data_IF_962580260100
#
_entry.id   IF_962580260100
#
_cell.length_a   1.000
_cell.length_b   1.000
_cell.length_c   1.000
_cell.angle_alpha   90.00
_cell.angle_beta   90.00
_cell.angle_gamma   90.00
#
_symmetry.space_group_name_H-M   'P 1'
#
loop_
_entity.id
_entity.type
_entity.pdbx_description
1 polymer ?
#
# COMPACT_ATOMS: atom_id res chain seq x y z
N UNK A 1 -13.81 0.36 19.22
CA UNK A 1 -12.74 0.11 17.82
C UNK A 1 -12.97 0.06 17.02
N UNK A 2 -12.43 0.92 16.36
CA UNK A 2 -13.33 1.34 14.35
C UNK A 2 -12.72 0.95 13.45
N UNK A 3 -13.39 0.21 12.70
CA UNK A 3 -13.52 -0.32 11.54
C UNK A 3 -13.56 0.53 10.26
N UNK A 4 -13.16 0.88 9.40
CA UNK A 4 -13.65 1.26 7.98
C UNK A 4 -13.38 0.47 6.95
N UNK A 5 -14.50 0.25 6.07
CA UNK A 5 -14.61 -0.77 5.22
C UNK A 5 -14.97 0.01 3.78
N UNK A 6 -15.29 -0.64 2.72
CA UNK A 6 -16.14 -0.16 1.73
C UNK A 6 -17.70 -0.62 1.85
N UNK A 7 -18.73 0.52 1.78
CA UNK A 7 -20.16 0.21 1.76
C UNK A 7 -20.83 -1.22 1.37
N UNK A 8 -19.74 -1.65 0.51
CA UNK A 8 -20.51 -3.16 -0.11
C UNK A 8 -19.88 -4.14 1.41
N UNK A 9 -18.69 -4.05 1.67
CA UNK A 9 -18.12 -4.34 3.04
C UNK A 9 -19.07 -4.48 4.35
N UNK A 10 -19.01 -3.11 4.54
CA UNK A 10 -20.19 -3.09 5.69
C UNK A 10 -21.71 -3.68 5.63
N UNK A 11 -21.96 -3.94 4.36
CA UNK A 11 -23.33 -4.70 4.67
C UNK A 11 -23.03 -6.03 4.27
N UNK A 12 -22.08 -6.66 4.12
CA UNK A 12 -21.82 -8.07 3.86
C UNK A 12 -21.71 -8.45 5.50
N UNK A 13 -20.91 -7.43 6.32
CA UNK A 13 -20.23 -7.70 8.18
C UNK A 13 -21.81 -7.60 8.98
N UNK A 14 -22.10 -6.43 8.66
CA UNK A 14 -23.45 -6.53 9.01
C UNK A 14 -24.94 -7.66 8.75
N UNK A 15 -24.68 -7.95 7.63
CA UNK A 15 -25.79 -8.83 7.93
C UNK A 15 -26.12 -10.37 6.73
N UNK A 16 -24.63 -10.82 6.39
CA UNK A 16 -23.89 -11.78 6.04
C UNK A 16 -22.90 -12.71 6.73
N UNK A 17 -22.65 -12.40 7.51
CA UNK A 17 -21.53 -13.05 8.67
C UNK A 17 -22.75 -14.04 9.02
N UNK A 18 -22.08 -15.13 9.63
CA UNK A 18 -22.26 -16.20 10.64
C UNK A 18 -22.86 -15.54 12.18
N UNK A 19 -23.64 -15.81 12.82
CA UNK A 19 -24.68 -15.06 13.83
C UNK A 19 -23.06 -15.11 15.15
N UNK A 20 -21.66 -16.00 15.49
CA UNK A 20 -21.20 -15.90 15.82
C UNK A 20 -20.12 -15.11 15.71
N UNK A 21 -19.43 -14.70 14.22
CA UNK A 21 -18.62 -13.75 13.72
C UNK A 21 -19.51 -12.75 14.16
N UNK A 22 -20.87 -12.40 13.53
CA UNK A 22 -21.67 -10.63 13.90
C UNK A 22 -21.36 -10.21 15.34
N UNK A 23 -21.69 -11.07 16.67
CA UNK A 23 -21.36 -10.65 18.27
C UNK A 23 -20.17 -10.10 18.56
N UNK A 24 -18.86 -10.73 17.46
CA UNK A 24 -17.65 -10.16 17.53
C UNK A 24 -17.52 -9.11 16.74
N UNK A 25 -18.07 -8.42 15.73
CA UNK A 25 -18.25 -7.24 15.03
C UNK A 25 -19.15 -6.40 15.59
N UNK A 26 -20.27 -6.58 16.55
CA UNK A 26 -21.06 -5.91 17.15
C UNK A 26 -20.18 -5.17 18.33
N UNK A 27 -19.20 -5.57 18.52
CA UNK A 27 -18.39 -4.47 20.00
C UNK A 27 -17.74 -3.72 18.99
N UNK A 28 -17.74 -3.55 17.52
CA UNK A 28 -16.69 -2.66 16.62
C UNK A 28 -17.64 -1.27 16.13
N UNK A 29 -16.97 -0.09 16.21
CA UNK A 29 -17.52 0.80 15.89
C UNK A 29 -17.44 0.82 14.07
N UNK A 30 -18.17 0.54 13.28
CA UNK A 30 -18.18 0.17 11.30
C UNK A 30 -18.99 1.48 10.94
N UNK A 31 -18.25 1.84 9.87
CA UNK A 31 -18.28 2.51 9.25
C UNK A 31 -17.77 2.90 7.92
N UNK A 32 -18.75 3.19 6.99
CA UNK A 32 -18.19 3.05 4.92
C UNK A 32 -17.13 4.01 4.89
N UNK A 33 -16.31 3.62 4.20
CA UNK A 33 -15.29 4.64 3.72
C UNK A 33 -15.80 5.93 2.69
N UNK A 34 -16.74 5.00 2.04
CA UNK A 34 -17.85 6.39 1.20
C UNK A 34 -18.73 7.20 2.06
N UNK A 35 -18.79 6.92 3.36
CA UNK A 35 -19.88 7.55 3.95
C UNK A 35 -19.05 9.24 4.38
N UNK A 36 -17.26 8.43 4.95
CA UNK A 36 -16.60 9.16 5.52
C UNK A 36 -15.71 10.74 4.55
N UNK A 37 -16.00 9.73 3.06
CA UNK A 37 -15.18 10.81 2.08
C UNK A 37 -16.82 11.60 1.37
N UNK A 38 -17.58 11.54 1.68
CA UNK A 38 -19.09 12.70 1.69
C UNK A 38 -19.20 13.43 2.66
N UNK A 39 -18.80 13.44 3.75
CA UNK A 39 -18.75 14.68 5.17
C UNK A 39 -17.64 15.62 4.46
N UNK A 40 -18.10 16.57 4.44
CA UNK A 40 -17.17 17.66 4.01
C UNK A 40 -16.77 19.08 5.11
N UNK A 41 -17.19 18.62 5.90
CA UNK A 41 -17.02 19.57 7.47
C UNK A 41 -16.43 18.96 8.37
N UNK A 42 -14.91 18.91 9.10
CA UNK A 42 -14.90 18.29 10.37
C UNK A 42 -13.77 19.28 10.65
N UNK A 43 -13.55 19.17 11.41
CA UNK A 43 -12.64 20.32 12.10
C UNK A 43 -11.23 19.15 12.78
N UNK A 44 -10.15 18.79 11.48
CA UNK A 44 -8.90 18.32 12.09
C UNK A 44 -7.84 19.24 13.20
N UNK A 45 -7.66 18.42 14.02
CA UNK A 45 -7.13 19.04 15.58
C UNK A 45 -6.21 17.58 15.29
N UNK A 46 -4.99 18.74 14.61
CA UNK A 46 -3.21 17.51 15.01
C UNK A 46 -3.57 16.96 16.38
N UNK A 47 -2.86 16.06 16.75
CA UNK A 47 -2.78 14.68 17.99
C UNK A 47 -1.58 15.25 18.31
N UNK A 48 -0.81 15.52 19.68
CA UNK A 48 0.69 15.17 19.79
C UNK A 48 1.00 13.80 19.75
N UNK A 49 1.95 13.84 18.95
CA UNK A 49 2.41 12.24 18.58
C UNK A 49 4.33 12.49 19.04
N UNK A 50 4.25 11.47 20.00
CA UNK A 50 5.50 10.92 20.36
C UNK A 50 6.70 10.27 19.30
N UNK A 51 7.56 10.05 19.28
CA UNK A 51 8.77 9.68 18.92
C UNK A 51 8.29 8.05 18.82
N UNK A 52 8.05 7.48 20.21
CA UNK A 52 7.89 6.35 20.99
C UNK A 52 6.51 5.62 20.97
N UNK A 53 5.62 6.68 20.26
CA UNK A 53 4.11 5.94 19.99
C UNK A 53 4.05 4.96 19.00
N UNK A 54 3.02 4.08 19.20
CA UNK A 54 2.83 3.73 17.90
C UNK A 54 2.57 3.71 17.04
N UNK A 55 2.83 3.79 15.63
CA UNK A 55 2.27 4.10 14.74
C UNK A 55 1.70 3.32 13.85
N UNK A 56 1.68 2.24 13.70
CA UNK A 56 0.92 1.05 13.43
C UNK A 56 0.81 -0.43 13.76
N UNK A 57 0.32 -1.51 14.00
CA UNK A 57 0.05 -2.91 14.11
C UNK A 57 0.24 -3.47 12.66
N UNK A 58 2.02 -4.14 12.67
CA UNK A 58 2.53 -4.93 11.75
C UNK A 58 1.94 -6.34 11.67
N UNK A 59 0.75 -7.38 11.45
CA UNK A 59 0.73 -8.82 11.73
C UNK A 59 1.44 -9.71 10.88
N UNK A 60 2.35 -10.61 11.10
CA UNK A 60 2.71 -12.02 10.41
C UNK A 60 2.24 -12.65 10.92
N UNK A 61 2.53 -13.50 9.81
CA UNK A 61 2.17 -15.46 9.57
C UNK A 61 2.29 -16.05 10.73
N UNK A 62 3.65 -15.66 11.77
CA UNK A 62 4.44 -16.30 13.03
C UNK A 62 4.53 -17.68 12.52
N UNK A 63 5.77 -18.30 12.64
CA UNK A 63 6.27 -19.59 12.79
C UNK A 63 5.40 -20.99 13.16
N UNK A 64 4.73 -20.32 14.02
CA UNK A 64 3.64 -21.00 15.30
C UNK A 64 2.34 -21.39 14.54
N UNK A 65 1.87 -20.52 13.32
CA UNK A 65 0.87 -20.69 12.67
C UNK A 65 -0.40 -19.52 13.71
N UNK A 66 -0.11 -19.01 14.55
CA UNK A 66 -0.67 -17.99 14.92
C UNK A 66 -0.12 -16.25 14.67
N UNK A 67 -0.93 -15.48 14.35
CA UNK A 67 -0.61 -14.08 13.81
C UNK A 67 0.07 -13.44 15.37
N UNK A 68 1.61 -12.79 15.00
CA UNK A 68 1.87 -11.94 15.99
C UNK A 68 1.42 -10.46 15.64
N UNK A 69 1.11 -9.65 16.38
CA UNK A 69 1.34 -8.29 16.29
C UNK A 69 3.04 -7.42 16.39
N UNK A 70 3.05 -7.23 15.50
CA UNK A 70 4.33 -6.21 15.91
C UNK A 70 3.85 -4.89 15.80
N UNK A 71 4.37 -3.95 16.91
CA UNK A 71 3.89 -2.91 17.09
C UNK A 71 5.36 -1.81 16.54
N UNK A 72 4.44 -1.13 15.39
CA UNK A 72 6.53 -0.28 14.93
C UNK A 72 5.90 1.19 15.40
N UNK A 73 7.02 1.61 15.69
CA UNK A 73 6.72 3.03 16.71
C UNK A 73 7.23 3.78 15.49
N UNK A 74 6.83 5.34 15.73
CA UNK A 74 7.19 6.34 14.92
C UNK A 74 8.69 6.24 14.58
N UNK A 75 9.42 6.22 15.69
CA UNK A 75 10.85 6.02 15.51
C UNK A 75 11.01 5.20 14.47
N UNK A 76 10.66 3.82 14.00
CA UNK A 76 11.17 2.31 14.15
C UNK A 76 11.05 3.01 12.54
N UNK A 77 9.58 3.37 12.10
CA UNK A 77 9.27 4.47 10.97
C UNK A 77 9.66 5.06 9.97
N UNK A 78 10.29 6.37 10.66
CA UNK A 78 10.63 7.20 10.31
C UNK A 78 11.99 6.89 9.97
N UNK A 79 13.13 5.71 10.91
CA UNK A 79 14.44 5.63 10.86
C UNK A 79 14.57 4.64 9.40
N UNK A 80 13.69 3.73 9.53
CA UNK A 80 13.43 2.79 8.58
C UNK A 80 13.67 3.64 6.93
N UNK A 81 12.51 4.24 6.75
CA UNK A 81 12.27 5.20 5.97
C UNK A 81 13.52 6.54 5.22
N UNK A 82 13.93 6.39 6.09
CA UNK A 82 15.53 7.88 5.80
C UNK A 82 16.51 6.80 5.64
N UNK A 83 16.69 5.50 5.84
CA UNK A 83 17.73 4.33 5.36
C UNK A 83 16.90 3.59 3.97
N UNK A 84 15.87 3.83 3.64
CA UNK A 84 15.15 3.66 2.36
C UNK A 84 15.79 4.46 1.25
N UNK A 85 15.09 5.47 1.93
CA UNK A 85 15.22 6.61 1.07
C UNK A 85 16.85 6.53 0.44
N UNK A 86 18.01 6.76 1.81
CA UNK A 86 19.27 7.02 1.36
C UNK A 86 19.39 5.74 0.14
N UNK A 87 19.53 4.45 0.41
CA UNK A 87 19.22 3.11 -0.21
C UNK A 87 19.00 3.05 -1.46
N UNK A 88 17.98 3.21 -1.72
CA UNK A 88 16.66 3.52 -3.12
C UNK A 88 17.04 4.54 -3.80
N UNK A 89 17.83 5.78 -3.19
CA UNK A 89 17.96 7.20 -3.50
C UNK A 89 16.74 8.09 -4.65
N UNK A 90 15.95 7.73 -3.13
CA UNK A 90 14.52 8.60 -3.29
C UNK A 90 14.97 9.92 -3.23
N UNK A 91 14.03 10.39 -4.46
CA UNK A 91 13.95 12.58 -4.62
C UNK A 91 13.05 12.81 -4.32
N UNK A 92 12.34 14.19 -3.65
CA UNK A 92 11.42 14.71 -3.74
C UNK A 92 10.74 14.74 -5.71
N UNK A 93 9.78 14.75 -5.69
CA UNK A 93 9.07 14.52 -7.14
C UNK A 93 9.21 13.32 -7.96
N UNK A 94 9.89 12.09 -7.39
CA UNK A 94 10.15 10.99 -8.04
C UNK A 94 8.61 10.35 -8.24
N UNK A 95 8.04 9.65 -8.29
CA UNK A 95 7.05 8.81 -8.48
C UNK A 95 7.48 7.16 -8.45
N UNK A 96 6.20 6.77 -7.54
CA UNK A 96 6.66 5.06 -7.65
C UNK A 96 5.05 4.46 -7.72
N UNK A 97 5.98 3.60 -8.77
CA UNK A 97 4.11 2.89 -9.11
C UNK A 97 4.55 1.05 -7.75
N UNK A 98 3.04 1.14 -7.18
CA UNK A 98 2.73 0.31 -6.30
C UNK A 98 1.80 -0.40 -6.89
N UNK A 99 2.14 -1.68 -6.99
CA UNK A 99 0.65 -2.94 -7.01
C UNK A 99 0.83 -3.79 -5.93
N UNK A 100 1.68 -3.68 -5.30
CA UNK A 100 2.05 -4.53 -3.87
C UNK A 100 0.83 -4.59 -3.10
N UNK A 101 0.29 -5.27 -2.11
CA UNK A 101 -0.54 -5.12 -1.28
C UNK A 101 -0.13 -4.49 -0.05
N UNK A 102 -1.20 -3.19 0.40
CA UNK A 102 -0.81 -2.58 1.62
C UNK A 102 -0.87 -2.93 2.81
N UNK A 103 -1.24 -3.93 3.12
CA UNK A 103 -1.30 -4.79 4.11
C UNK A 103 -0.30 -5.78 4.27
N UNK A 104 0.61 -5.76 3.37
CA UNK A 104 2.32 -6.17 3.39
C UNK A 104 3.04 -5.16 3.39
N UNK A 105 4.45 -5.16 4.56
CA UNK A 105 4.63 -4.25 4.16
C UNK A 105 6.35 -3.27 3.36
N UNK A 106 6.05 -5.36 2.52
CA UNK A 106 6.85 -4.14 1.19
C UNK A 106 5.70 -2.91 0.34
N UNK A 107 4.83 -3.52 0.12
CA UNK A 107 4.03 -2.38 -0.47
C UNK A 107 3.44 -1.51 0.52
N UNK A 108 3.32 -1.26 1.62
CA UNK A 108 3.26 -0.03 2.47
C UNK A 108 4.38 0.85 2.68
N UNK A 109 5.24 -0.19 3.71
CA UNK A 109 6.49 1.13 4.12
C UNK A 109 7.53 1.40 2.65
N UNK A 110 7.82 -0.21 1.94
CA UNK A 110 8.80 0.13 1.40
C UNK A 110 8.18 1.38 -0.36
N UNK A 111 7.39 0.59 -0.24
CA UNK A 111 6.43 1.02 -1.67
C UNK A 111 5.64 2.42 -1.64
N UNK A 112 5.17 2.32 -0.81
CA UNK A 112 3.72 4.26 -0.41
C UNK A 112 4.48 5.25 0.55
N UNK A 113 4.47 4.27 2.01
CA UNK A 113 5.37 5.37 2.54
C UNK A 113 6.74 6.30 2.56
N UNK A 114 7.88 5.13 2.05
CA UNK A 114 9.14 5.51 1.44
C UNK A 114 9.12 6.62 0.32
N UNK A 115 8.11 6.62 -0.90
CA UNK A 115 8.15 7.64 -1.77
C UNK A 115 7.53 9.32 -1.42
N UNK A 116 6.25 8.64 -0.49
CA UNK A 116 5.88 10.28 0.24
C UNK A 116 6.86 10.49 1.24
N UNK A 117 7.07 9.85 2.17
CA UNK A 117 8.61 10.32 3.07
C UNK A 117 9.37 10.88 2.20
N UNK A 118 9.93 10.86 1.12
CA UNK A 118 10.87 11.54 0.03
C UNK A 118 10.19 12.43 -0.34
N UNK A 119 8.80 13.30 -0.23
CA UNK A 119 8.20 14.18 -1.44
C UNK A 119 7.63 13.38 -2.45
N UNK A 120 7.87 12.31 -2.93
CA UNK A 120 7.55 11.72 -4.16
C UNK A 120 5.90 11.56 -3.88
N UNK A 121 5.45 10.63 -4.93
CA UNK A 121 4.29 10.51 -5.52
C UNK A 121 4.03 9.26 -5.44
N UNK A 122 2.79 8.35 -5.39
CA UNK A 122 2.77 7.00 -5.98
C UNK A 122 1.58 6.70 -6.54
N UNK A 123 1.25 5.92 -7.70
CA UNK A 123 0.76 5.41 -8.35
C UNK A 123 0.03 3.90 -7.74
N UNK A 124 -1.32 3.81 -7.40
CA UNK A 124 -1.27 3.06 -7.03
C UNK A 124 -2.20 2.16 -7.89
N UNK A 125 -1.54 0.57 -7.74
CA UNK A 125 -2.33 -0.33 -8.78
C UNK A 125 -2.80 -1.36 -8.00
N UNK A 126 -3.68 -2.45 -8.18
CA UNK A 126 -4.55 -3.44 -7.45
C UNK A 126 -3.68 -5.04 -7.77
N UNK A 127 -3.23 -5.98 -6.95
CA UNK A 127 -2.27 -7.13 -7.70
C UNK A 127 -3.02 -7.92 -8.89
N UNK A 128 -4.30 -7.89 -9.10
CA UNK A 128 -5.08 -8.37 -10.19
C UNK A 128 -5.48 -7.51 -10.72
N UNK A 129 -4.82 -6.51 -11.06
CA UNK A 129 -4.50 -5.86 -12.29
C UNK A 129 -2.97 -6.25 -12.99
N UNK A 130 -2.29 -6.14 -12.59
CA UNK A 130 -1.00 -6.30 -12.70
C UNK A 130 -0.82 -8.19 -13.19
N UNK A 131 -1.46 -9.08 -11.97
CA UNK A 131 -1.19 -10.22 -12.59
C UNK A 131 -2.05 -10.36 -14.10
N UNK A 132 -3.56 -9.66 -14.08
CA UNK A 132 -4.19 -10.07 -15.54
C UNK A 132 -3.20 -9.70 -16.62
N UNK A 133 -2.17 -8.61 -16.24
CA UNK A 133 -1.82 -8.07 -17.88
C UNK A 133 -0.51 -6.94 -17.54
N UNK A 134 0.40 -7.29 -17.01
CA UNK A 134 1.73 -6.85 -16.80
C UNK A 134 2.27 -5.53 -17.43
N UNK A 135 1.65 -5.62 -18.02
CA UNK A 135 1.81 -4.06 -19.29
C UNK A 135 1.59 -3.07 -18.60
N UNK A 136 0.17 -2.98 -18.13
CA UNK A 136 -0.02 -2.22 -16.98
C UNK A 136 0.74 -1.54 -16.18
N UNK A 137 1.82 -2.27 -15.55
CA UNK A 137 2.45 -1.60 -14.68
C UNK A 137 3.32 -0.60 -15.46
N UNK A 138 4.02 -1.45 -16.53
CA UNK A 138 4.83 -0.77 -16.96
C UNK A 138 4.41 0.79 -18.26
N UNK A 139 3.40 0.53 -18.11
CA UNK A 139 2.75 1.14 -18.85
C UNK A 139 2.34 2.74 -17.94
N UNK A 140 2.33 2.54 -16.57
CA UNK A 140 2.22 3.47 -15.51
C UNK A 140 3.50 4.06 -15.18
N UNK A 141 4.60 3.19 -15.15
CA UNK A 141 5.98 3.37 -15.26
C UNK A 141 6.06 4.75 -15.81
N UNK A 142 5.94 4.63 -17.91
CA UNK A 142 6.23 5.39 -18.62
C UNK A 142 5.28 6.56 -18.60
N UNK A 143 4.09 6.22 -18.51
CA UNK A 143 3.19 7.33 -18.32
C UNK A 143 3.20 8.50 -17.39
N UNK A 144 3.34 7.65 -16.47
CA UNK A 144 3.90 8.85 -15.14
C UNK A 144 5.28 9.62 -14.52
N UNK A 145 5.93 8.61 -15.86
CA UNK A 145 7.56 9.12 -15.45
C UNK A 145 7.91 8.44 -13.78
N UNK A 146 7.42 7.89 -13.61
CA UNK A 146 7.92 6.70 -12.31
C UNK A 146 9.38 6.54 -12.17
N UNK A 147 10.23 6.72 -11.55
CA UNK A 147 11.40 6.35 -11.14
C UNK A 147 11.64 4.85 -10.35
N UNK A 148 10.50 4.29 -9.88
CA UNK A 148 11.16 3.19 -8.71
C UNK A 148 9.58 2.50 -9.00
N UNK A 149 9.74 1.35 -8.71
CA UNK A 149 8.52 0.45 -7.92
C UNK A 149 9.45 -1.00 -7.69
N UNK A 150 9.17 -1.23 -6.49
CA UNK A 150 9.54 -2.63 -5.53
C UNK A 150 8.49 -3.52 -6.36
N UNK A 151 9.35 -4.93 -6.71
CA UNK A 151 8.81 -6.18 -7.13
C UNK A 151 9.48 -7.79 -6.30
N UNK A 152 8.90 -8.40 -6.66
CA UNK A 152 9.27 -9.99 -6.15
C UNK A 152 9.51 -10.12 -7.38
N UNK A 153 10.60 -11.28 -7.32
CA UNK A 153 11.32 -11.52 -8.66
C UNK A 153 10.29 -12.43 -9.32
N UNK A 154 9.22 -12.79 -9.23
CA UNK A 154 8.21 -13.58 -10.13
C UNK A 154 7.27 -12.48 -10.81
N UNK A 155 7.80 -11.26 -10.57
CA UNK A 155 7.09 -10.51 -11.30
C UNK A 155 7.45 -9.86 -13.07
N UNK A 156 9.04 -9.90 -12.75
CA UNK A 156 10.03 -10.10 -13.99
C UNK A 156 9.70 -10.80 -14.90
N UNK A 157 9.48 -11.88 -14.19
CA UNK A 157 9.49 -13.45 -14.90
C UNK A 157 7.62 -13.33 -15.85
N UNK A 158 6.99 -13.23 -15.17
CA UNK A 158 5.70 -12.97 -15.43
C UNK A 158 5.73 -11.63 -16.89
N UNK A 159 6.29 -10.96 -16.52
CA UNK A 159 6.25 -9.71 -17.59
C UNK A 159 7.36 -10.40 -19.07
N UNK A 160 8.28 -11.06 -18.83
CA UNK A 160 8.72 -11.48 -20.00
C UNK A 160 8.08 -12.76 -20.61
N UNK A 161 7.24 -13.06 -19.93
CA UNK A 161 6.28 -14.36 -20.44
C UNK A 161 4.86 -13.82 -21.23
N UNK A 162 4.68 -12.58 -20.56
CA UNK A 162 3.14 -12.01 -21.58
C UNK A 162 3.42 -10.78 -22.07
N UNK A 163 5.02 -10.02 -22.44
CA UNK A 163 4.97 -8.44 -22.83
C UNK A 163 5.66 -9.23 -24.17
N UNK A 164 5.15 -8.52 -25.45
CA UNK A 164 6.15 -8.90 -26.74
C UNK A 164 7.07 -7.47 -26.26
N UNK A 165 7.78 -7.68 -27.26
CA UNK A 165 8.83 -7.01 -27.44
C UNK A 165 8.62 -5.50 -28.10
N UNK A 166 7.40 -5.40 -29.21
CA UNK A 166 6.62 -4.36 -30.24
C UNK A 166 5.97 -4.01 -28.87
N UNK A 167 5.18 -4.25 -27.84
CA UNK A 167 5.00 -3.53 -27.10
C UNK A 167 6.04 -2.55 -25.74
N UNK A 168 7.02 -3.24 -25.65
CA UNK A 168 7.87 -2.77 -24.40
C UNK A 168 8.59 -1.45 -25.88
N UNK A 169 9.15 -1.60 -26.81
CA UNK A 169 9.29 -0.45 -27.58
C UNK A 169 8.69 0.84 -27.93
N UNK A 170 7.12 0.86 -27.47
CA UNK A 170 6.03 1.87 -27.26
C UNK A 170 6.57 2.52 -26.12
N UNK A 171 7.45 2.17 -25.10
CA UNK A 171 7.34 2.85 -23.56
C UNK A 171 8.58 3.24 -23.39
N UNK A 172 8.49 4.65 -22.60
CA UNK A 172 9.46 5.20 -22.12
C UNK A 172 9.78 5.25 -21.01
N UNK A 173 10.93 3.93 -20.59
CA UNK A 173 10.94 3.75 -19.23
C UNK A 173 12.74 4.69 -18.57
N UNK A 174 12.70 5.44 -19.20
CA UNK A 174 14.48 5.92 -19.57
C UNK A 174 14.55 7.19 -18.09
N UNK A 175 13.30 7.39 -17.14
CA UNK A 175 13.28 8.02 -16.00
C UNK A 175 13.30 6.85 -14.80
N UNK A 176 13.63 5.33 -15.11
CA UNK A 176 13.64 4.08 -14.09
C UNK A 176 15.45 4.50 -13.31
N UNK A 177 15.44 4.52 -11.89
CA UNK A 177 16.35 4.73 -11.49
C UNK A 177 16.46 2.82 -11.55
N UNK A 178 18.21 2.04 -11.79
CA UNK A 178 18.33 1.20 -11.88
C UNK A 178 18.97 0.71 -10.05
#
# INVERSE_FOLDING_TARGET
SLLVATTLMVDFLRNQLPPELQKVFAKLTIVSAEEILAEKDGEYSQPEINSTDTAYLQFTSGSTGTPKGIMIGHNNLMSNLEEARKFMQLKEGNGTVVWLPLFHDFGLAAGMMGALYSGGFVVLMTPAHFIRKPLRWLNAMSKYKCAHSYVPPFALDLCMKKISNDELAQLDLSCMVS
#
